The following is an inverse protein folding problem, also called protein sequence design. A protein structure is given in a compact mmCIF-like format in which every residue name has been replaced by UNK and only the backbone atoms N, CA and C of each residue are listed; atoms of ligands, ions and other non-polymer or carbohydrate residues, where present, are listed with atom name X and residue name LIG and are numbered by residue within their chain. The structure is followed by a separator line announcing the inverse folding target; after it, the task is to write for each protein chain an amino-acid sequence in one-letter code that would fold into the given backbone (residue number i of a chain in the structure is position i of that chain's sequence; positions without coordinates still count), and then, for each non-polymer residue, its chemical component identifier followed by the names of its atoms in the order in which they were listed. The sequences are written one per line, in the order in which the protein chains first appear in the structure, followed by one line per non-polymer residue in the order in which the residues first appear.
data_IF_209430971173
#
_entry.id   IF_209430971173
#
_cell.length_a   1.000
_cell.length_b   1.000
_cell.length_c   1.000
_cell.angle_alpha   90.00
_cell.angle_beta   90.00
_cell.angle_gamma   90.00
#
_symmetry.space_group_name_H-M   'P 1'
#
loop_
_entity.id
_entity.type
_entity.pdbx_description
1 polymer ?
#
# COMPACT_ATOMS: atom_id res chain seq x y z
N UNK A 1 -27.93 -8.37 16.56
CA UNK A 1 -26.35 -8.56 16.28
C UNK A 1 -26.20 -8.49 14.41
N UNK A 2 -26.85 -7.91 14.05
CA UNK A 2 -27.82 -8.39 12.48
C UNK A 2 -27.49 -7.19 11.68
N UNK A 3 -27.74 -6.01 11.96
CA UNK A 3 -28.04 -4.74 11.51
C UNK A 3 -26.71 -3.67 12.10
N UNK A 4 -25.95 -4.24 13.06
CA UNK A 4 -24.56 -3.46 13.40
C UNK A 4 -23.29 -4.59 13.65
N UNK A 5 -22.04 -4.35 13.57
CA UNK A 5 -20.89 -5.43 13.53
C UNK A 5 -20.51 -5.34 15.75
N UNK A 6 -21.65 -5.21 16.27
CA UNK A 6 -21.38 -5.39 17.59
C UNK A 6 -21.23 -6.52 18.05
N UNK A 7 -20.53 -7.26 19.06
CA UNK A 7 -19.93 -8.32 19.70
C UNK A 7 -21.39 -8.85 20.47
N UNK A 8 -21.43 -10.27 20.52
CA UNK A 8 -22.34 -10.77 22.15
C UNK A 8 -21.62 -10.27 23.28
N UNK A 9 -20.39 -10.38 23.67
CA UNK A 9 -19.49 -9.48 24.56
C UNK A 9 -20.06 -8.60 24.65
N UNK A 10 -20.13 -7.62 24.06
CA UNK A 10 -20.62 -6.03 23.94
C UNK A 10 -21.96 -6.23 24.65
N UNK A 11 -22.81 -7.03 24.29
CA UNK A 11 -23.97 -6.93 24.67
C UNK A 11 -24.59 -7.54 25.84
N UNK A 12 -23.74 -8.61 25.86
CA UNK A 12 -23.89 -9.18 27.23
C UNK A 12 -23.38 -8.33 28.52
N UNK A 13 -22.17 -7.56 28.66
CA UNK A 13 -21.36 -6.73 28.98
C UNK A 13 -22.34 -5.76 29.39
N UNK A 14 -23.12 -5.09 28.46
CA UNK A 14 -24.10 -4.07 28.83
C UNK A 14 -25.49 -4.42 29.60
N UNK A 15 -26.15 -5.97 29.04
CA UNK A 15 -27.24 -6.65 29.26
C UNK A 15 -27.05 -7.37 30.88
N UNK A 16 -25.72 -7.33 31.47
CA UNK A 16 -25.12 -8.27 32.14
C UNK A 16 -25.46 -9.33 31.81
N UNK A 17 -25.47 -10.26 30.87
CA UNK A 17 -25.64 -11.59 30.68
C UNK A 17 -24.56 -11.93 30.47
N UNK A 18 -24.10 -13.55 30.39
CA UNK A 18 -22.96 -14.62 29.50
C UNK A 18 -22.74 -14.37 28.43
N UNK A 19 -22.31 -13.25 27.49
CA UNK A 19 -21.94 -12.72 26.24
C UNK A 19 -21.61 -14.03 25.53
N UNK A 20 -20.79 -15.08 25.90
CA UNK A 20 -20.37 -16.11 25.24
C UNK A 20 -21.70 -16.83 25.14
N UNK A 21 -22.33 -17.22 25.96
CA UNK A 21 -23.44 -18.38 26.06
C UNK A 21 -24.35 -17.07 24.77
N UNK A 22 -24.35 -16.29 25.13
CA UNK A 22 -25.44 -15.57 23.97
C UNK A 22 -25.09 -15.32 22.60
N UNK A 23 -23.66 -15.10 22.38
CA UNK A 23 -23.01 -15.92 21.45
C UNK A 23 -23.18 -16.74 20.65
N UNK A 24 -23.20 -17.97 21.35
CA UNK A 24 -23.29 -18.99 20.87
C UNK A 24 -25.02 -19.65 20.18
N UNK A 25 -25.81 -18.97 21.35
CA UNK A 25 -27.58 -18.84 21.43
C UNK A 25 -27.63 -18.07 19.75
N UNK A 26 -27.09 -17.21 19.62
CA UNK A 26 -27.65 -16.09 18.32
C UNK A 26 -26.99 -17.16 17.10
N UNK A 27 -26.09 -17.47 17.13
CA UNK A 27 -25.33 -17.95 15.96
C UNK A 27 -26.40 -19.71 15.61
N UNK A 28 -26.56 -19.89 16.89
CA UNK A 28 -27.12 -22.26 16.78
C UNK A 28 -28.63 -21.67 16.88
N UNK A 29 -29.30 -20.67 16.86
CA UNK A 29 -30.63 -20.25 16.95
C UNK A 29 -31.69 -19.11 16.49
N UNK A 30 -30.49 -18.64 16.64
CA UNK A 30 -31.27 -16.74 16.36
C UNK A 30 -31.06 -16.11 15.16
N UNK A 31 -29.78 -16.27 15.05
CA UNK A 31 -29.04 -15.75 13.38
C UNK A 31 -29.71 -15.96 12.21
N UNK A 32 -30.48 -17.25 12.32
CA UNK A 32 -30.94 -18.31 10.82
C UNK A 32 -29.45 -18.80 10.26
N UNK A 33 -28.27 -18.54 10.93
CA UNK A 33 -27.25 -19.38 10.18
C UNK A 33 -27.14 -20.75 9.95
N UNK A 34 -28.03 -21.28 11.26
CA UNK A 34 -28.30 -23.01 10.91
C UNK A 34 -28.66 -23.76 9.60
N UNK A 35 -30.01 -22.38 9.14
CA UNK A 35 -30.88 -22.91 7.93
C UNK A 35 -30.20 -22.55 6.71
N UNK A 36 -28.97 -21.53 6.90
CA UNK A 36 -28.66 -21.13 6.00
C UNK A 36 -27.94 -21.55 4.41
N UNK A 37 -28.68 -21.40 3.49
CA UNK A 37 -28.85 -22.69 2.40
C UNK A 37 -27.38 -22.19 1.63
N UNK A 38 -25.97 -21.37 2.16
CA UNK A 38 -24.61 -21.42 1.51
C UNK A 38 -23.94 -21.97 2.44
N UNK A 39 -24.75 -22.29 3.67
CA UNK A 39 -23.36 -22.09 4.97
C UNK A 39 -22.59 -23.72 4.92
N UNK A 40 -22.78 -24.28 4.00
CA UNK A 40 -21.72 -25.64 3.74
C UNK A 40 -20.68 -25.45 3.12
N UNK A 41 -20.68 -24.29 2.31
CA UNK A 41 -19.68 -23.79 1.15
C UNK A 41 -19.26 -22.16 1.40
N UNK A 42 -19.65 -21.48 2.80
CA UNK A 42 -19.45 -20.48 3.03
C UNK A 42 -18.02 -20.06 3.34
N UNK A 43 -17.51 -21.23 3.44
CA UNK A 43 -16.24 -20.87 4.06
C UNK A 43 -15.06 -20.57 2.60
N UNK A 44 -15.55 -21.44 1.12
CA UNK A 44 -14.83 -21.04 0.49
C UNK A 44 -15.67 -20.11 -0.96
N UNK A 45 -17.07 -19.36 -1.11
CA UNK A 45 -17.69 -18.77 -1.62
C UNK A 45 -19.06 -18.84 -1.31
N UNK A 46 -19.43 -17.49 -1.33
CA UNK A 46 -20.79 -17.19 -0.93
C UNK A 46 -21.25 -15.92 -2.13
N UNK A 47 -22.72 -16.04 -2.52
CA UNK A 47 -23.13 -15.63 -3.76
C UNK A 47 -24.60 -14.86 -3.42
N UNK A 48 -24.77 -13.88 -3.66
CA UNK A 48 -26.04 -13.18 -3.24
C UNK A 48 -26.89 -12.49 -4.81
N UNK A 49 -26.85 -12.98 -5.78
CA UNK A 49 -27.65 -12.45 -7.47
C UNK A 49 -28.52 -11.62 -7.03
N UNK A 50 -29.30 -11.24 -6.32
CA UNK A 50 -30.84 -10.31 -5.91
C UNK A 50 -29.90 -8.99 -5.40
N UNK A 51 -28.24 -8.75 -5.34
CA UNK A 51 -27.98 -8.13 -5.26
C UNK A 51 -27.31 -7.14 -6.53
N UNK A 52 -27.06 -7.88 -7.43
CA UNK A 52 -26.44 -7.83 -9.05
C UNK A 52 -27.45 -6.07 -9.19
N UNK A 53 -26.40 -5.23 -9.74
CA UNK A 53 -26.85 -3.95 -10.46
C UNK A 53 -25.99 -3.87 -11.93
N UNK A 54 -26.05 -2.42 -12.10
CA UNK A 54 -25.35 -1.77 -13.25
C UNK A 54 -23.82 -1.47 -13.50
N UNK A 55 -23.62 -1.17 -11.78
CA UNK A 55 -22.03 -0.83 -11.74
C UNK A 55 -21.65 -1.65 -10.47
N UNK A 56 -20.53 -2.24 -10.98
CA UNK A 56 -19.83 -3.37 -9.52
C UNK A 56 -18.99 -2.76 -9.53
N UNK A 57 -18.20 -3.39 -8.30
CA UNK A 57 -16.71 -2.99 -7.90
C UNK A 57 -16.11 -4.14 -7.32
N UNK A 58 -14.77 -4.65 -7.62
CA UNK A 58 -14.49 -6.47 -7.59
C UNK A 58 -12.56 -5.31 -6.72
N UNK A 59 -12.53 -6.05 -5.22
CA UNK A 59 -11.44 -5.68 -4.86
C UNK A 59 -10.90 -7.08 -4.11
N UNK A 60 -9.98 -7.08 -3.53
CA UNK A 60 -9.07 -8.25 -2.62
C UNK A 60 -9.09 -8.04 -1.01
N UNK A 61 -9.68 -8.93 -0.42
CA UNK A 61 -9.21 -8.56 1.23
C UNK A 61 -8.86 -9.48 1.79
N UNK A 62 -7.51 -9.87 2.41
CA UNK A 62 -7.32 -10.98 3.28
C UNK A 62 -8.17 -11.12 4.53
N UNK A 63 -8.36 -12.80 4.75
CA UNK A 63 -9.50 -12.79 5.88
C UNK A 63 -8.73 -14.28 6.30
N UNK A 64 -8.96 -14.48 7.91
CA UNK A 64 -8.09 -15.76 8.07
C UNK A 64 -7.04 -16.34 7.18
N UNK A 65 -6.15 -15.74 7.43
CA UNK A 65 -5.21 -15.95 5.80
C UNK A 65 -5.19 -16.15 4.18
N UNK A 66 -6.20 -16.43 4.31
CA UNK A 66 -6.78 -16.25 2.68
C UNK A 66 -7.26 -15.19 2.49
N UNK A 67 -6.76 -14.63 0.81
CA UNK A 67 -7.54 -13.88 0.22
C UNK A 67 -8.46 -13.79 -0.44
N UNK A 68 -9.85 -12.87 -0.18
CA UNK A 68 -10.96 -13.16 -0.40
C UNK A 68 -11.47 -12.08 -1.51
N UNK A 69 -11.78 -12.60 -3.10
CA UNK A 69 -12.11 -11.66 -3.74
C UNK A 69 -13.30 -11.08 -3.55
N UNK A 70 -14.07 -9.80 -3.36
CA UNK A 70 -15.29 -9.85 -2.60
C UNK A 70 -15.52 -8.58 -4.53
N UNK A 71 -17.23 -9.17 -5.03
CA UNK A 71 -17.95 -8.62 -6.09
C UNK A 71 -18.95 -7.39 -5.41
N UNK A 72 -19.20 -6.63 -5.21
CA UNK A 72 -20.19 -5.78 -4.42
C UNK A 72 -20.41 -4.54 -5.67
N UNK A 73 -22.28 -4.63 -4.99
CA UNK A 73 -22.85 -3.09 -5.70
C UNK A 73 -22.43 -2.18 -5.22
N UNK A 74 -22.03 -0.90 -6.51
CA UNK A 74 -21.55 0.33 -6.38
C UNK A 74 -22.97 0.97 -5.30
N UNK A 75 -23.83 0.76 -6.18
CA UNK A 75 -24.70 1.58 -5.41
C UNK A 75 -25.64 1.45 -4.05
N UNK A 76 -25.23 0.36 -3.53
CA UNK A 76 -25.78 -0.45 -2.26
C UNK A 76 -24.82 0.57 -1.24
N UNK A 77 -23.93 1.54 -1.60
CA UNK A 77 -23.19 2.31 -0.32
C UNK A 77 -22.82 1.79 1.02
N UNK A 78 -22.48 0.58 0.90
CA UNK A 78 -21.79 -0.30 1.79
C UNK A 78 -22.51 -0.37 2.94
N UNK A 79 -24.28 -0.40 2.48
CA UNK A 79 -25.35 -1.01 3.56
C UNK A 79 -26.41 -2.48 3.20
N UNK A 80 -26.78 -2.96 3.47
CA UNK A 80 -27.90 -4.23 2.57
C UNK A 80 -27.88 -3.83 1.55
N UNK A 81 -27.44 -4.83 0.67
CA UNK A 81 -27.55 -4.93 -1.17
C UNK A 81 -26.35 -4.89 -1.44
N UNK A 82 -25.31 -4.02 -1.09
CA UNK A 82 -23.90 -4.35 -1.58
C UNK A 82 -23.34 -5.15 -1.43
N UNK A 83 -23.54 -6.18 -1.10
CA UNK A 83 -22.26 -7.39 -1.53
C UNK A 83 -22.77 -8.19 -2.04
N UNK A 84 -22.51 -8.73 -3.01
CA UNK A 84 -22.89 -9.49 -4.00
C UNK A 84 -22.18 -11.13 -4.14
N UNK A 85 -20.75 -11.28 -4.26
CA UNK A 85 -20.20 -12.52 -4.25
C UNK A 85 -18.83 -12.59 -3.16
N UNK A 86 -18.18 -13.11 -2.43
CA UNK A 86 -16.79 -13.58 -1.95
C UNK A 86 -17.18 -14.71 -2.02
N UNK A 87 -15.74 -14.92 -2.61
CA UNK A 87 -14.97 -15.86 -3.20
C UNK A 87 -13.79 -16.38 -2.69
N UNK A 88 -13.26 -17.25 -2.21
CA UNK A 88 -11.67 -17.35 -1.78
C UNK A 88 -11.05 -17.71 -2.73
N UNK A 89 -9.74 -17.03 -2.76
CA UNK A 89 -8.98 -16.99 -3.98
C UNK A 89 -8.65 -16.11 -4.97
N UNK A 90 -7.83 -15.94 -5.34
CA UNK A 90 -7.83 -14.84 -6.37
C UNK A 90 -7.40 -14.56 -7.94
N UNK A 91 -7.31 -16.36 -8.50
CA UNK A 91 -6.43 -16.90 -9.39
C UNK A 91 -8.25 -16.34 -10.43
N UNK A 92 -7.98 -16.32 -11.35
CA UNK A 92 -8.98 -16.18 -12.66
C UNK A 92 -10.23 -17.44 -12.53
N UNK A 93 -9.40 -18.68 -12.56
CA UNK A 93 -9.79 -19.96 -12.48
C UNK A 93 -10.89 -20.11 -10.89
N UNK A 94 -10.37 -20.05 -10.39
CA UNK A 94 -11.45 -20.22 -8.96
C UNK A 94 -12.51 -19.08 -8.57
N UNK A 95 -12.18 -18.02 -9.19
CA UNK A 95 -13.66 -16.99 -9.02
C UNK A 95 -14.34 -17.37 -10.18
N UNK A 96 -13.98 -17.38 -11.24
CA UNK A 96 -14.57 -17.62 -12.24
C UNK A 96 -15.53 -18.78 -12.55
N UNK A 97 -15.57 -19.76 -11.83
CA UNK A 97 -15.72 -20.94 -11.61
C UNK A 97 -17.24 -20.33 -10.64
N UNK A 98 -17.11 -19.74 -9.73
CA UNK A 98 -18.29 -19.31 -8.59
C UNK A 98 -19.51 -18.07 -9.52
N UNK A 99 -18.55 -16.77 -10.48
CA UNK A 99 -19.19 -15.94 -10.76
C UNK A 99 -19.92 -16.53 -11.80
N UNK A 100 -19.81 -17.85 -12.73
CA UNK A 100 -20.21 -18.42 -13.74
C UNK A 100 -21.51 -19.07 -13.04
N UNK A 101 -22.03 -19.05 -11.84
CA UNK A 101 -23.44 -19.34 -11.66
C UNK A 101 -24.30 -18.51 -11.32
N UNK A 102 -23.88 -16.89 -11.47
CA UNK A 102 -24.78 -16.23 -11.55
C UNK A 102 -25.40 -16.21 -13.17
N UNK A 103 -26.71 -16.22 -13.61
CA UNK A 103 -27.57 -15.83 -14.55
C UNK A 103 -26.66 -14.88 -15.12
N UNK A 104 -26.53 -15.58 -16.81
CA UNK A 104 -25.99 -14.61 -17.62
C UNK A 104 -26.59 -13.51 -18.18
N UNK A 105 -27.96 -13.46 -17.95
CA UNK A 105 -28.58 -12.16 -17.91
C UNK A 105 -28.13 -11.28 -16.77
N UNK A 106 -28.20 -11.11 -16.34
CA UNK A 106 -28.04 -10.66 -14.31
C UNK A 106 -26.39 -10.33 -14.88
N UNK A 107 -25.80 -10.66 -15.45
CA UNK A 107 -24.18 -10.46 -15.79
C UNK A 107 -24.10 -9.49 -17.19
N UNK A 108 -24.97 -9.85 -17.88
CA UNK A 108 -25.05 -8.85 -19.32
C UNK A 108 -25.08 -7.19 -19.05
N UNK A 109 -26.31 -7.37 -17.40
CA UNK A 109 -26.55 -6.12 -17.39
C UNK A 109 -25.48 -5.16 -16.82
N UNK A 110 -24.66 -5.46 -16.50
CA UNK A 110 -23.42 -4.99 -15.94
C UNK A 110 -22.57 -4.01 -17.11
N UNK A 111 -22.88 -2.75 -16.68
CA UNK A 111 -22.37 -1.73 -17.66
C UNK A 111 -20.94 -1.28 -17.29
N UNK A 112 -20.29 -1.20 -15.94
CA UNK A 112 -19.33 -1.02 -15.30
C UNK A 112 -18.91 -1.46 -14.27
N UNK A 113 -17.32 -1.54 -14.28
CA UNK A 113 -16.83 -2.22 -13.45
C UNK A 113 -15.19 -1.62 -13.01
N UNK A 114 -15.59 -1.29 -11.57
CA UNK A 114 -14.58 -0.73 -10.76
C UNK A 114 -13.15 -1.23 -10.39
N UNK A 115 -11.79 -1.03 -10.29
CA UNK A 115 -10.79 -2.30 -9.91
C UNK A 115 -9.81 -1.78 -9.91
N UNK A 116 -8.97 -2.54 -9.00
CA UNK A 116 -7.55 -1.51 -9.15
C UNK A 116 -6.57 -1.89 -10.54
N UNK A 117 -5.56 -1.83 -10.18
CA UNK A 117 -4.11 -1.55 -10.92
C UNK A 117 -3.70 -3.72 -11.03
N UNK A 118 -4.89 -4.67 -11.27
CA UNK A 118 -4.21 -5.63 -11.43
C UNK A 118 -4.53 -6.41 -12.57
N UNK A 119 -3.89 -7.72 -12.59
CA UNK A 119 -4.13 -8.18 -14.09
C UNK A 119 -4.81 -9.83 -13.63
N UNK A 120 -5.23 -10.41 -12.26
CA UNK A 120 -5.82 -11.16 -12.35
C UNK A 120 -7.83 -10.92 -12.56
N UNK A 121 -7.90 -9.51 -11.58
CA UNK A 121 -9.23 -8.75 -11.92
C UNK A 121 -9.53 -8.54 -13.00
N UNK A 122 -8.74 -8.27 -13.81
CA UNK A 122 -9.07 -7.84 -14.83
C UNK A 122 -9.12 -8.65 -16.11
N UNK A 123 -8.63 -10.44 -15.89
CA UNK A 123 -8.65 -11.40 -16.36
C UNK A 123 -10.75 -12.32 -15.75
N UNK A 124 -10.45 -12.03 -14.57
CA UNK A 124 -12.18 -12.25 -14.10
C UNK A 124 -13.27 -11.78 -14.62
N UNK A 125 -12.87 -10.02 -14.91
CA UNK A 125 -13.96 -9.45 -15.69
C UNK A 125 -14.01 -9.21 -16.80
N UNK A 126 -13.07 -9.41 -17.25
CA UNK A 126 -13.67 -10.13 -18.93
C UNK A 126 -13.93 -11.26 -19.07
N UNK A 127 -13.76 -12.32 -18.46
CA UNK A 127 -14.37 -13.22 -18.30
C UNK A 127 -15.85 -13.72 -18.08
N UNK A 128 -16.42 -13.00 -16.95
CA UNK A 128 -17.46 -12.98 -16.23
C UNK A 128 -18.45 -11.76 -16.58
N UNK A 129 -17.62 -10.49 -16.63
CA UNK A 129 -18.82 -9.34 -17.13
C UNK A 129 -17.83 -8.90 -18.74
N UNK A 130 -18.67 -9.81 -19.72
CA UNK A 130 -17.93 -8.98 -21.29
C UNK A 130 -18.18 -7.75 -21.63
N UNK A 131 -19.24 -7.79 -20.98
CA UNK A 131 -20.06 -6.64 -21.97
C UNK A 131 -19.88 -5.11 -20.90
N UNK A 132 -19.38 -4.96 -19.77
CA UNK A 132 -19.04 -4.30 -18.57
C UNK A 132 -17.49 -3.24 -19.15
N UNK A 133 -17.60 -2.21 -19.16
CA UNK A 133 -16.73 -0.90 -19.28
C UNK A 133 -15.49 -1.35 -17.87
N UNK A 134 -14.54 -2.22 -18.03
CA UNK A 134 -13.62 -1.97 -16.97
C UNK A 134 -12.61 -0.77 -16.79
N UNK A 135 -13.08 -0.32 -15.45
CA UNK A 135 -12.66 1.18 -14.99
C UNK A 135 -11.79 0.67 -14.03
N UNK A 136 -10.64 0.51 -14.88
CA UNK A 136 -8.96 1.01 -13.19
C UNK A 136 -9.08 2.37 -12.34
N UNK A 137 -8.98 2.36 -11.14
CA UNK A 137 -8.70 3.00 -10.37
C UNK A 137 -7.28 4.31 -10.00
N UNK A 138 -7.87 5.35 -10.55
CA UNK A 138 -6.80 6.68 -10.50
C UNK A 138 -5.96 6.12 -9.18
N UNK A 139 -6.40 6.29 -8.17
CA UNK A 139 -5.59 6.48 -7.23
C UNK A 139 -4.93 5.08 -6.90
N UNK A 140 -5.10 4.06 -7.60
CA UNK A 140 -3.97 2.57 -7.78
C UNK A 140 -2.92 2.88 -9.01
N UNK A 141 -3.22 3.71 -9.83
CA UNK A 141 -2.38 4.13 -10.41
C UNK A 141 -1.12 5.38 -10.02
N UNK A 142 -1.86 5.99 -9.03
CA UNK A 142 -0.55 7.02 -8.49
C UNK A 142 -0.28 6.18 -7.56
N UNK A 143 -0.46 5.41 -7.14
CA UNK A 143 -0.20 4.30 -5.84
C UNK A 143 1.00 3.57 -6.61
N UNK A 144 0.50 2.88 -7.96
CA UNK A 144 1.78 2.44 -8.70
C UNK A 144 3.06 3.15 -8.99
N UNK A 145 2.80 4.07 -9.18
CA UNK A 145 4.03 5.34 -9.69
C UNK A 145 4.78 5.62 -8.28
N UNK A 146 4.09 5.98 -6.88
CA UNK A 146 4.57 6.44 -5.57
C UNK A 146 5.62 4.89 -5.00
N UNK A 147 4.89 3.76 -5.38
CA UNK A 147 5.43 2.33 -4.96
C UNK A 147 6.27 1.93 -5.90
N UNK A 148 5.79 1.60 -7.37
CA UNK A 148 7.21 1.28 -8.12
C UNK A 148 8.20 2.11 -8.47
N UNK A 149 7.60 3.53 -8.77
CA UNK A 149 8.39 4.78 -9.29
C UNK A 149 9.59 5.23 -8.36
N UNK A 150 9.12 6.12 -7.22
CA UNK A 150 9.48 6.80 -6.21
C UNK A 150 10.32 6.29 -4.93
N UNK A 151 9.29 5.14 -4.23
CA UNK A 151 10.38 4.35 -3.71
C UNK A 151 11.42 3.51 -3.98
N UNK A 152 10.68 2.83 -4.96
CA UNK A 152 11.97 2.17 -5.54
C UNK A 152 13.27 2.48 -5.91
N UNK A 153 13.40 4.13 -6.70
CA UNK A 153 14.54 5.44 -6.58
C UNK A 153 15.20 5.46 -5.08
N UNK A 154 14.10 5.76 -4.02
CA UNK A 154 14.33 5.96 -2.77
C UNK A 154 14.95 4.73 -2.41
N UNK A 155 15.14 3.76 -2.66
CA UNK A 155 15.50 2.62 -2.05
C UNK A 155 17.08 2.75 -2.44
N UNK A 156 16.99 2.85 -4.05
CA UNK A 156 18.17 2.99 -4.45
C UNK A 156 19.37 3.53 -3.79
N UNK A 157 19.07 5.21 -3.32
CA UNK A 157 19.69 5.99 -3.12
C UNK A 157 20.26 5.32 -1.90
N UNK A 158 18.93 4.64 -0.74
CA UNK A 158 19.73 4.19 0.71
C UNK A 158 20.67 3.17 0.52
N UNK A 159 20.53 1.99 -0.72
CA UNK A 159 21.08 1.08 -0.52
C UNK A 159 22.45 2.04 -1.17
N UNK A 160 22.73 2.33 -1.68
CA UNK A 160 24.15 3.72 -2.52
C UNK A 160 25.11 4.45 -1.16
N UNK A 161 23.93 4.95 -0.43
CA UNK A 161 23.77 5.61 0.98
C UNK A 161 24.67 4.83 1.83
N UNK A 162 24.26 3.82 1.84
CA UNK A 162 24.75 2.43 3.14
C UNK A 162 26.16 1.74 2.30
N UNK A 163 26.33 1.75 1.41
CA UNK A 163 27.39 1.27 0.26
C UNK A 163 28.58 1.88 1.35
N UNK A 164 28.38 4.04 0.48
CA UNK A 164 29.26 4.52 0.58
C UNK A 164 29.90 4.72 2.24
N UNK A 165 28.85 4.71 3.52
CA UNK A 165 29.08 4.67 4.70
C UNK A 165 29.56 3.91 5.02
N UNK A 166 29.26 2.00 4.58
CA UNK A 166 30.40 1.16 4.84
C UNK A 166 31.57 1.62 4.55
N UNK A 167 31.92 2.19 3.23
CA UNK A 167 33.45 2.62 2.89
C UNK A 167 34.30 3.28 3.41
N UNK A 168 33.28 4.21 3.84
CA UNK A 168 34.03 5.55 5.02
C UNK A 168 34.39 4.53 6.08
N UNK A 169 33.78 3.99 6.48
CA UNK A 169 33.84 3.05 8.20
C UNK A 169 35.18 2.64 7.71
N UNK A 170 35.40 1.91 6.63
CA UNK A 170 36.17 0.68 6.43
C UNK A 170 37.78 1.58 6.29
N UNK A 171 37.41 2.69 5.21
CA UNK A 171 39.05 3.42 5.34
C UNK A 171 39.35 4.38 6.80
N UNK A 172 38.46 4.63 7.41
CA UNK A 172 38.49 5.30 9.30
C UNK A 172 39.09 4.69 9.70
N UNK A 173 38.86 2.98 9.52
CA UNK A 173 38.71 1.79 10.74
C UNK A 173 40.60 1.37 9.88
N UNK A 174 41.12 1.46 8.77
CA UNK A 174 42.39 1.74 8.31
C UNK A 174 43.27 2.43 8.72
N UNK A 175 42.90 3.91 8.86
CA UNK A 175 43.56 4.59 9.13
C UNK A 175 43.52 4.59 10.78
N UNK A 176 42.91 4.45 11.29
CA UNK A 176 43.60 4.06 12.81
C UNK A 176 44.15 3.10 13.21
N UNK A 177 44.01 2.01 12.23
CA UNK A 177 45.47 0.67 12.65
C UNK A 177 46.62 1.43 12.13
N UNK A 178 46.37 2.08 10.89
CA UNK A 178 47.88 2.63 10.62
C UNK A 178 48.46 4.03 11.56
N UNK A 179 47.57 4.63 12.21
CA UNK A 179 48.18 5.18 13.15
C UNK A 179 48.01 4.72 14.60
N UNK A 180 47.81 3.80 14.54
CA UNK A 180 48.09 2.84 16.02
C UNK A 180 49.60 1.95 15.39
N UNK A 181 50.20 1.38 14.59
CA UNK A 181 51.27 0.76 14.03
C UNK A 181 52.30 2.09 14.54
N UNK A 182 52.16 3.34 14.08
CA UNK A 182 52.91 4.35 13.97
C UNK A 182 53.20 4.79 15.40
N UNK A 183 52.01 4.71 16.16
CA UNK A 183 52.11 4.98 17.50
C UNK A 183 52.94 4.12 18.67
N UNK A 184 52.74 2.75 17.76
CA UNK A 184 53.70 1.69 18.45
C UNK A 184 55.60 1.76 18.30
N UNK A 185 55.47 1.84 16.68
CA UNK A 185 56.65 2.48 16.38
C UNK A 185 58.08 3.58 16.98
N UNK A 186 56.70 4.38 17.31
CA UNK A 186 57.54 5.36 17.93
C UNK A 186 57.84 5.35 19.41
N UNK A 187 56.70 4.43 20.17
CA UNK A 187 57.44 3.68 21.26
C UNK A 187 58.65 3.25 21.21
N UNK A 188 58.50 2.39 20.28
CA UNK A 188 59.86 1.24 20.34
C UNK A 188 61.24 2.37 20.00
N UNK A 189 61.29 2.97 19.23
CA UNK A 189 62.56 4.10 18.92
C UNK A 189 62.75 5.53 19.59
N UNK A 190 62.03 5.99 20.12
CA UNK A 190 62.29 7.16 21.45
C UNK A 190 61.59 6.53 22.55
N UNK A 191 62.83 7.10 23.74
CA UNK A 191 62.77 6.56 25.01
C UNK A 191 62.36 7.77 25.40
N UNK A 192 61.60 7.69 26.77
CA UNK A 192 60.67 8.38 27.56
C UNK A 192 61.60 9.10 28.78
N UNK A 193 61.97 10.31 27.79
CA UNK A 193 62.43 11.52 28.93
C UNK A 193 61.62 11.55 29.97
N UNK A 194 62.68 11.67 31.33
CA UNK A 194 61.95 11.70 32.39
C UNK A 194 62.59 13.42 33.43
N UNK A 195 61.47 14.13 33.73
CA UNK A 195 62.34 14.92 34.78
C UNK A 195 62.68 14.56 35.74
N UNK A 196 63.57 15.67 36.42
CA UNK A 196 64.59 15.08 37.85
C UNK A 196 63.89 14.72 39.04
N UNK A 197 62.58 15.01 38.90
CA UNK A 197 61.52 14.57 39.94
C UNK A 197 60.57 13.39 39.23
N UNK A 198 60.83 12.67 38.63
CA UNK A 198 60.23 11.55 37.70
C UNK A 198 58.91 11.71 36.86
N UNK A 199 58.49 12.48 36.87
CA UNK A 199 57.45 13.10 35.73
C UNK A 199 57.71 13.38 34.19
N UNK A 200 57.27 12.58 33.70
CA UNK A 200 57.16 12.20 32.10
C UNK A 200 57.76 13.68 31.55
N UNK A 201 58.33 13.92 30.74
CA UNK A 201 58.70 15.20 29.69
C UNK A 201 58.02 14.89 28.37
N UNK A 202 57.41 15.74 27.70
CA UNK A 202 56.62 16.02 26.21
C UNK A 202 55.51 15.67 26.32
N UNK A 203 54.80 15.86 24.98
CA UNK A 203 53.49 15.96 24.91
C UNK A 203 52.77 15.14 25.58
N UNK A 204 51.54 14.86 26.24
CA UNK A 204 50.60 14.01 26.22
C UNK A 204 50.22 13.10 24.98
N UNK A 205 50.12 11.96 25.68
CA UNK A 205 49.78 10.75 24.55
C UNK A 205 47.85 11.11 24.29
N UNK A 206 48.01 11.41 22.81
CA UNK A 206 46.66 11.64 22.78
C UNK A 206 45.45 9.97 22.76
N UNK A 207 45.10 10.48 23.81
CA UNK A 207 44.26 9.25 23.71
C UNK A 207 42.74 9.31 23.29
N UNK A 208 42.80 9.07 21.63
CA UNK A 208 41.44 9.66 21.17
C UNK A 208 41.19 8.28 20.43
N UNK A 209 39.82 7.92 21.11
CA UNK A 209 39.06 6.72 20.68
C UNK A 209 38.35 7.39 19.95
N UNK A 210 38.15 8.00 18.68
CA UNK A 210 38.11 8.55 17.59
C UNK A 210 36.80 7.37 17.12
N UNK A 211 35.70 7.18 17.42
CA UNK A 211 34.40 6.34 16.73
C UNK A 211 34.34 7.05 15.36
N UNK A 212 33.93 6.36 14.54
CA UNK A 212 33.26 6.73 13.33
C UNK A 212 32.01 7.39 13.66
N UNK A 213 31.51 8.47 12.92
CA UNK A 213 30.22 9.18 12.94
C UNK A 213 30.11 9.35 11.21
N UNK A 214 29.16 9.28 10.87
CA UNK A 214 28.63 9.27 9.70
C UNK A 214 28.29 11.00 9.28
N UNK A 215 28.53 11.20 7.95
CA UNK A 215 28.26 12.68 8.01
C UNK A 215 26.73 12.90 8.15
N UNK A 216 26.36 14.46 8.27
CA UNK A 216 24.73 14.95 9.03
C UNK A 216 25.03 15.81 7.94
N UNK A 217 23.37 16.10 7.43
CA UNK A 217 23.32 17.23 6.99
C UNK A 217 22.98 18.58 7.34
N UNK A 218 22.45 19.77 6.93
CA UNK A 218 22.29 20.59 7.32
C UNK A 218 21.35 21.09 8.90
N UNK A 219 20.13 19.73 8.65
CA UNK A 219 19.44 19.49 9.47
C UNK A 219 19.78 18.55 10.53
N UNK A 220 21.12 18.28 10.59
CA UNK A 220 21.60 17.66 11.80
C UNK A 220 21.33 15.53 11.63
N UNK A 221 20.71 15.45 10.19
CA UNK A 221 19.85 13.84 10.59
C UNK A 221 21.24 13.36 9.23
N UNK A 222 21.54 11.90 9.23
CA UNK A 222 22.30 11.35 8.37
C UNK A 222 21.41 11.37 7.22
N UNK A 223 21.77 11.74 5.88
CA UNK A 223 21.15 11.03 4.94
C UNK A 223 20.36 9.87 4.33
N UNK A 224 20.93 8.50 5.22
CA UNK A 224 19.76 7.49 5.60
C UNK A 224 18.83 7.85 6.25
N UNK A 225 18.78 8.30 7.38
CA UNK A 225 16.97 9.16 7.99
C UNK A 225 16.25 9.73 7.29
N UNK A 226 16.94 10.91 6.21
CA UNK A 226 15.99 11.99 5.67
C UNK A 226 15.73 10.70 4.75
N UNK A 227 15.90 9.89 4.03
CA UNK A 227 15.49 8.81 3.10
C UNK A 227 14.65 8.20 4.08
N UNK A 228 14.37 7.47 5.01
CA UNK A 228 13.51 7.14 5.80
C UNK A 228 12.52 7.79 5.85
N UNK A 229 12.45 9.04 6.11
CA UNK A 229 11.37 9.87 6.60
C UNK A 229 10.42 10.62 5.46
N UNK A 230 11.38 10.99 3.97
CA UNK A 230 10.42 11.50 2.92
C UNK A 230 9.92 10.06 2.61
N UNK A 231 9.82 9.24 3.23
CA UNK A 231 8.90 7.85 2.14
C UNK A 231 7.37 7.93 1.69
N UNK A 232 6.79 8.84 3.37
CA UNK A 232 5.51 9.32 2.98
C UNK A 232 5.00 10.97 2.54
N UNK A 233 5.73 11.37 2.69
CA UNK A 233 6.12 13.25 1.94
C UNK A 233 6.04 12.44 0.56
N UNK A 234 6.39 11.88 -0.54
CA UNK A 234 6.38 11.24 -1.37
C UNK A 234 5.45 11.10 -1.84
N UNK A 235 4.36 10.17 -1.25
CA UNK A 235 3.33 9.69 -1.70
C UNK A 235 2.28 11.06 -1.53
N UNK A 236 1.91 11.95 -0.82
CA UNK A 236 1.22 13.12 -0.67
C UNK A 236 0.97 14.04 -1.96
N UNK A 237 0.37 15.30 -1.64
CA UNK A 237 0.73 16.53 -2.71
C UNK A 237 1.48 17.55 -1.60
N UNK A 238 2.21 18.18 -2.55
CA UNK A 238 2.82 19.19 -1.18
C UNK A 238 2.08 20.46 -0.61
N UNK A 239 1.07 20.18 -1.31
CA UNK A 239 0.00 21.10 -0.08
C UNK A 239 -0.24 20.60 1.42
N UNK A 240 -0.40 18.85 1.46
CA UNK A 240 -0.39 18.09 2.86
C UNK A 240 0.93 18.04 3.28
N UNK A 241 1.89 18.85 2.98
CA UNK A 241 3.33 18.28 3.57
C UNK A 241 2.90 19.52 4.82
N UNK A 242 3.29 18.75 5.78
CA UNK A 242 3.96 19.36 7.51
C UNK A 242 5.12 20.32 7.31
N UNK A 243 5.25 21.96 7.91
CA UNK A 243 6.39 22.15 7.75
C UNK A 243 8.17 21.71 7.91
N UNK A 244 8.02 20.80 8.79
CA UNK A 244 9.25 19.80 8.84
C UNK A 244 9.08 19.16 7.43
N UNK A 245 8.09 18.10 6.62
CA UNK A 245 8.16 17.47 5.79
C UNK A 245 8.42 18.96 4.49
N UNK A 246 8.28 19.68 4.35
CA UNK A 246 8.42 20.47 3.41
C UNK A 246 10.45 20.65 3.78
N UNK A 247 10.89 21.11 4.61
CA UNK A 247 12.43 21.27 5.04
C UNK A 247 13.16 20.03 4.44
N UNK A 248 12.44 18.86 4.76
CA UNK A 248 12.89 17.72 4.18
C UNK A 248 12.82 17.00 2.84
N UNK A 249 11.86 17.51 2.18
CA UNK A 249 11.54 17.21 0.83
C UNK A 249 12.44 18.14 -0.04
N UNK A 250 12.30 19.21 0.54
CA UNK A 250 13.55 20.66 -0.30
C UNK A 250 14.88 19.86 -0.47
N UNK A 251 15.50 19.40 1.05
CA UNK A 251 16.97 18.81 1.43
C UNK A 251 17.17 17.87 0.78
N UNK A 252 15.97 16.61 0.60
CA UNK A 252 15.99 15.89 -0.83
C UNK A 252 16.25 16.06 -2.30
N UNK A 253 15.42 16.42 -2.23
CA UNK A 253 15.55 17.91 -3.76
C UNK A 253 16.86 18.61 -4.26
N UNK A 254 17.81 18.87 -2.90
CA UNK A 254 18.81 20.07 -3.45
C UNK A 254 20.14 18.52 -3.40
N UNK A 255 19.99 17.42 -3.01
CA UNK A 255 20.72 16.43 -2.91
C UNK A 255 20.74 15.48 -4.08
N UNK A 256 19.78 15.49 -4.37
CA UNK A 256 18.72 14.29 -5.37
C UNK A 256 17.85 14.97 -6.45
N UNK A 257 18.04 16.31 -7.52
CA UNK A 257 17.52 16.58 -8.63
C UNK A 257 16.44 15.32 -9.12
N UNK A 258 17.29 14.74 -9.67
CA UNK A 258 16.58 13.50 -10.59
C UNK A 258 15.21 13.00 -9.48
N UNK A 259 14.89 12.74 -8.14
CA UNK A 259 13.87 12.47 -7.23
C UNK A 259 13.24 13.94 -7.22
N UNK A 260 13.25 14.82 -7.64
CA UNK A 260 12.31 16.23 -7.87
C UNK A 260 11.47 15.79 -9.31
N UNK A 261 13.00 15.86 -10.10
CA UNK A 261 12.01 15.29 -11.12
C UNK A 261 11.04 14.51 -11.60
N UNK A 262 11.10 13.21 -10.83
CA UNK A 262 10.01 12.07 -11.21
C UNK A 262 8.94 12.62 -9.66
N UNK A 263 9.28 13.85 -8.77
CA UNK A 263 7.95 14.09 -8.09
C UNK A 263 7.05 15.02 -8.91
N UNK A 264 7.83 15.78 -9.71
CA UNK A 264 7.27 16.70 -10.59
C UNK A 264 6.30 15.88 -12.27
N UNK A 265 6.97 14.99 -12.27
CA UNK A 265 5.85 13.92 -13.32
C UNK A 265 5.28 13.48 -12.74
N UNK A 266 4.76 13.15 -11.31
CA UNK A 266 4.06 12.40 -10.33
C UNK A 266 3.20 13.25 -9.96
N UNK A 267 3.33 15.06 -10.03
CA UNK A 267 2.41 16.31 -9.80
C UNK A 267 1.80 16.31 -11.38
N UNK A 268 2.35 16.09 -11.86
CA UNK A 268 1.83 16.24 -13.89
C UNK A 268 0.36 15.19 -13.66
N UNK A 269 1.02 14.28 -13.49
CA UNK A 269 0.25 12.89 -13.75
C UNK A 269 -1.30 13.24 -13.00
N UNK A 270 -0.83 13.55 -11.40
CA UNK A 270 -2.74 14.10 -10.80
C UNK A 270 -3.16 14.81 -11.31
N UNK A 271 -2.42 15.84 -11.68
CA UNK A 271 -2.79 17.37 -12.44
C UNK A 271 -4.11 16.07 -13.44
N UNK A 272 -3.80 15.46 -14.17
CA UNK A 272 -4.14 14.90 -15.67
C UNK A 272 -5.72 14.78 -14.70
N UNK A 273 -5.55 13.64 -13.93
CA UNK A 273 -7.01 13.18 -13.53
C UNK A 273 -7.96 13.78 -12.79
N UNK A 274 -7.08 14.79 -12.24
CA UNK A 274 -8.02 15.57 -11.56
C UNK A 274 -8.61 16.42 -12.38
N UNK A 275 -7.78 17.19 -13.39
CA UNK A 275 -8.40 18.92 -14.33
C UNK A 275 -9.16 18.59 -15.43
N UNK A 276 -8.57 16.76 -16.08
CA UNK A 276 -9.21 16.72 -17.69
C UNK A 276 -10.94 16.12 -17.16
N UNK A 277 -11.31 16.66 -17.84
CA UNK A 277 -13.03 16.62 -18.58
C UNK A 277 -13.23 15.54 -18.97
N UNK A 278 -12.77 15.11 -20.15
CA UNK A 278 -13.36 14.14 -21.09
C UNK A 278 -12.00 13.69 -21.24
N UNK A 279 -12.30 12.20 -22.25
CA UNK A 279 -11.58 11.01 -22.07
C UNK A 279 -10.05 11.31 -23.49
N UNK A 280 -10.57 12.16 -24.34
CA UNK A 280 -9.84 12.55 -25.65
C UNK A 280 -8.87 13.46 -25.33
N UNK A 281 -9.10 14.77 -24.42
CA UNK A 281 -7.94 15.66 -23.70
C UNK A 281 -6.68 14.92 -22.90
N UNK A 282 -7.82 14.11 -22.10
CA UNK A 282 -7.20 13.12 -21.31
C UNK A 282 -5.94 12.39 -21.52
N UNK A 283 -6.31 11.24 -23.00
CA UNK A 283 -5.46 10.99 -23.46
C UNK A 283 -4.30 11.69 -24.65
N UNK A 284 -4.26 12.76 -24.81
CA UNK A 284 -3.69 13.87 -25.62
C UNK A 284 -2.80 13.98 -24.34
N UNK A 285 -3.14 14.76 -23.10
CA UNK A 285 -2.19 14.49 -22.02
C UNK A 285 -1.25 13.58 -21.56
N UNK A 286 -2.15 12.72 -21.65
CA UNK A 286 -1.14 11.02 -21.05
C UNK A 286 0.28 10.73 -21.84
N UNK A 287 -0.32 11.31 -23.09
CA UNK A 287 1.09 10.93 -24.51
C UNK A 287 1.55 12.07 -24.23
N UNK A 288 1.24 12.85 -23.86
CA UNK A 288 2.22 14.14 -23.57
C UNK A 288 3.18 13.63 -22.30
N UNK A 289 2.79 13.15 -21.27
CA UNK A 289 3.33 13.07 -19.83
C UNK A 289 4.07 11.82 -20.11
N UNK A 290 3.68 10.73 -20.84
CA UNK A 290 4.81 9.74 -21.55
C UNK A 290 5.99 9.71 -22.35
N UNK A 291 5.80 10.60 -23.29
CA UNK A 291 7.41 11.97 -24.05
C UNK A 291 7.84 12.16 -23.10
N UNK A 292 7.25 13.20 -21.90
CA UNK A 292 8.12 14.06 -20.74
C UNK A 292 9.07 12.96 -19.92
N UNK A 293 7.95 11.84 -19.49
CA UNK A 293 8.73 10.59 -18.83
C UNK A 293 9.89 10.10 -19.40
N UNK A 294 10.03 9.89 -20.55
CA UNK A 294 10.93 8.89 -21.43
C UNK A 294 11.80 10.24 -21.91
N UNK A 295 12.41 11.53 -21.82
CA UNK A 295 13.21 12.44 -21.72
C UNK A 295 14.01 12.20 -20.69
N UNK A 296 13.24 12.09 -19.20
CA UNK A 296 14.29 11.95 -18.06
C UNK A 296 15.06 10.90 -17.93
N UNK A 297 14.81 9.71 -18.42
CA UNK A 297 15.89 8.87 -18.54
C UNK A 297 15.75 8.00 -17.17
N UNK A 298 14.43 8.22 -16.35
CA UNK A 298 15.06 7.67 -15.37
C UNK A 298 14.03 6.19 -15.35
N UNK A 299 14.72 4.87 -15.15
CA UNK A 299 14.46 3.65 -15.37
C UNK A 299 13.32 2.95 -14.64
N UNK A 300 13.02 3.56 -13.47
CA UNK A 300 11.95 3.31 -12.43
C UNK A 300 10.93 3.73 -12.89
N UNK A 301 10.81 5.08 -13.39
CA UNK A 301 9.67 6.15 -14.06
C UNK A 301 9.23 5.40 -15.07
N UNK A 302 10.00 5.34 -15.88
CA UNK A 302 10.37 4.41 -17.38
C UNK A 302 9.27 2.92 -17.72
N UNK A 303 9.23 2.59 -16.37
CA UNK A 303 8.90 0.87 -15.96
C UNK A 303 7.50 1.16 -15.72
N UNK A 304 6.83 2.10 -15.14
CA UNK A 304 5.95 2.43 -14.24
C UNK A 304 5.20 3.17 -15.99
N UNK A 305 5.51 4.23 -16.65
CA UNK A 305 4.85 4.44 -17.44
C UNK A 305 4.60 2.78 -18.68
N UNK A 306 5.49 2.64 -18.81
CA UNK A 306 5.26 1.57 -19.96
C UNK A 306 3.88 0.47 -19.14
N UNK A 307 3.66 0.31 -17.97
CA UNK A 307 3.00 -0.44 -17.41
C UNK A 307 1.61 0.13 -17.01
N UNK A 308 1.44 1.76 -17.17
CA UNK A 308 0.07 2.04 -17.77
C UNK A 308 -0.35 2.41 -18.52
N UNK A 309 0.72 2.54 -19.67
CA UNK A 309 0.74 3.01 -21.58
C UNK A 309 -0.19 1.16 -21.86
N UNK A 310 -0.07 0.32 -21.13
CA UNK A 310 0.28 -1.27 -21.70
C UNK A 310 -1.81 -1.31 -21.25
N UNK A 311 -1.97 -0.69 -20.20
CA UNK A 311 -3.94 -0.57 -19.99
C UNK A 311 -4.36 0.93 -20.35
N UNK A 312 -3.69 1.78 -20.91
CA UNK A 312 -4.35 3.24 -21.24
C UNK A 312 -5.37 3.34 -21.46
N UNK A 313 -6.25 2.03 -22.50
CA UNK A 313 -7.63 2.47 -22.58
C UNK A 313 -8.75 2.22 -21.37
N UNK A 314 -8.28 1.01 -20.11
CA UNK A 314 -8.99 0.77 -18.85
C UNK A 314 -8.74 2.14 -18.33
N UNK A 315 -7.62 2.80 -18.33
CA UNK A 315 -7.15 3.90 -17.24
C UNK A 315 -7.96 4.85 -17.73
N UNK A 316 -8.47 4.99 -19.16
CA UNK A 316 -8.86 6.53 -19.66
C UNK A 316 -10.45 5.90 -19.52
N UNK A 317 -10.90 4.84 -19.41
CA UNK A 317 -12.31 5.00 -19.10
C UNK A 317 -12.80 5.50 -17.40
N UNK A 318 -12.03 5.53 -16.72
CA UNK A 318 -11.86 6.87 -15.42
C UNK A 318 -12.70 7.97 -16.48
N UNK A 319 -12.33 8.26 -17.40
CA UNK A 319 -12.54 10.06 -17.94
C UNK A 319 -13.85 9.76 -18.18
N UNK A 320 -14.81 8.75 -18.57
CA UNK A 320 -16.03 8.77 -19.03
C UNK A 320 -17.32 8.83 -17.73
N UNK A 321 -16.72 8.10 -16.93
CA UNK A 321 -18.10 8.64 -15.60
C UNK A 321 -17.34 9.11 -14.37
N UNK A 322 -15.80 8.89 -13.94
CA UNK A 322 -15.21 9.08 -13.08
C UNK A 322 -15.22 8.82 -11.74
N UNK A 323 -15.92 7.19 -12.07
CA UNK A 323 -15.65 5.79 -11.23
C UNK A 323 -14.66 5.44 -10.75
N UNK A 324 -14.72 5.45 -9.16
CA UNK A 324 -13.36 5.08 -8.49
C UNK A 324 -13.37 3.67 -7.65
N UNK A 325 -13.00 3.12 -7.18
CA UNK A 325 -13.08 1.50 -6.38
C UNK A 325 -13.24 2.24 -5.50
N UNK A 326 -13.16 3.53 -4.52
CA UNK A 326 -13.70 3.77 -3.27
C UNK A 326 -14.78 3.61 -2.72
N UNK A 327 -15.81 2.86 -3.37
CA UNK A 327 -16.97 2.04 -2.47
C UNK A 327 -16.53 0.69 -2.17
N UNK A 328 -15.42 -0.26 -3.17
CA UNK A 328 -15.13 -1.61 -2.44
C UNK A 328 -14.21 -0.84 -0.88
N UNK A 329 -13.19 -0.03 -1.43
CA UNK A 329 -12.27 0.24 0.30
C UNK A 329 -13.09 0.89 1.14
N UNK A 330 -14.12 1.06 1.29
CA UNK A 330 -15.07 1.67 2.16
C UNK A 330 -15.68 0.46 2.58
N UNK A 331 -16.15 -0.50 1.65
CA UNK A 331 -16.92 -1.86 2.01
C UNK A 331 -15.32 -2.63 2.89
N UNK A 332 -14.51 -2.43 2.26
CA UNK A 332 -13.60 -3.73 3.00
C UNK A 332 -12.76 -2.69 4.24
N UNK A 333 -12.87 -1.34 4.23
CA UNK A 333 -12.98 -1.16 5.72
C UNK A 333 -13.73 -1.30 6.91
N UNK A 334 -15.26 -1.34 6.24
CA UNK A 334 -16.43 -1.59 7.38
C UNK A 334 -16.02 -3.23 7.73
N UNK A 335 -15.98 -3.91 6.55
CA UNK A 335 -15.57 -5.80 7.24
C UNK A 335 -14.31 -6.23 7.51
N UNK A 336 -13.30 -4.76 7.76
CA UNK A 336 -11.87 -4.75 8.67
C UNK A 336 -12.81 -4.43 9.76
N UNK A 337 -13.28 -3.48 10.24
CA UNK A 337 -13.92 -3.03 11.06
C UNK A 337 -14.92 -3.57 12.19
N UNK A 338 -15.44 -4.62 11.19
CA UNK A 338 -15.99 -5.86 11.68
C UNK A 338 -15.17 -7.35 12.42
N UNK A 339 -14.60 -7.76 11.66
CA UNK A 339 -13.63 -8.30 11.92
C UNK A 339 -12.72 -8.01 13.71
N UNK A 340 -12.02 -6.75 13.50
CA UNK A 340 -11.56 -6.16 14.40
C UNK A 340 -12.49 -6.20 16.12
N UNK A 341 -13.59 -5.91 15.96
CA UNK A 341 -14.56 -5.67 16.80
C UNK A 341 -15.05 -7.24 16.66
N UNK A 342 -15.16 -8.57 16.44
CA UNK A 342 -14.86 -9.71 16.42
C UNK A 342 -13.59 -10.28 17.11
N UNK A 343 -12.89 -9.74 17.30
CA UNK A 343 -11.53 -9.80 17.44
C UNK A 343 -10.63 -10.83 16.68
N UNK A 344 -11.00 -11.19 15.18
CA UNK A 344 -10.21 -12.41 14.17
C UNK A 344 -11.88 -12.60 13.77
N UNK A 345 -11.31 -13.44 13.29
CA UNK A 345 -11.81 -14.61 12.31
C UNK A 345 -11.88 -16.08 12.98
N UNK A 346 -12.22 -16.46 13.56
CA UNK A 346 -12.63 -17.93 14.02
C UNK A 346 -13.18 -18.98 13.73
N UNK A 347 -14.07 -18.69 12.80
CA UNK A 347 -15.28 -19.51 12.09
C UNK A 347 -15.49 -18.19 11.27
N UNK A 348 -14.43 -19.06 9.39
CA UNK A 348 -14.89 -18.07 8.23
C UNK A 348 -16.49 -18.03 8.14
N UNK A 349 -17.39 -19.39 7.77
CA UNK A 349 -18.73 -19.80 7.30
C UNK A 349 -19.81 -18.66 8.15
N UNK A 350 -19.27 -18.16 9.51
CA UNK A 350 -19.98 -17.71 10.48
C UNK A 350 -20.09 -16.08 9.76
N UNK A 351 -18.42 -16.12 9.81
CA UNK A 351 -18.16 -14.44 9.28
C UNK A 351 -18.60 -14.08 8.45
N UNK A 352 -18.57 -14.76 7.44
CA UNK A 352 -19.33 -14.70 5.92
C UNK A 352 -20.92 -14.32 6.44
N UNK A 353 -21.45 -15.65 6.64
CA UNK A 353 -22.98 -15.05 6.90
C UNK A 353 -23.05 -13.96 7.73
N UNK A 354 -22.32 -13.38 8.63
CA UNK A 354 -22.52 -11.80 9.26
C UNK A 354 -22.35 -10.65 8.20
N UNK A 355 -21.52 -11.11 7.62
CA UNK A 355 -21.05 -9.83 6.30
C UNK A 355 -22.01 -9.71 5.32
N UNK A 356 -22.65 -10.83 4.75
CA UNK A 356 -23.73 -11.12 3.99
C UNK A 356 -25.39 -10.88 4.55
N UNK A 357 -25.49 -10.44 5.67
CA UNK A 357 -26.68 -10.19 6.81
C UNK A 357 -26.40 -8.54 7.07
N UNK A 358 -25.40 -8.38 6.62
CA UNK A 358 -25.13 -6.65 7.29
C UNK A 358 -25.16 -5.99 5.99
N UNK A 359 -24.60 -6.83 4.83
CA UNK A 359 -23.96 -5.83 3.50
C UNK A 359 -24.29 -6.55 2.65
N UNK A 360 -25.31 -7.90 2.77
CA UNK A 360 -25.63 -8.59 1.43
C UNK A 360 -27.21 -7.92 1.65
#
# INVERSE_FOLDING_TARGET
MDAFPVTAQCVGRFFRTDGKYLGRAYKEHLSGFTDWDQKEHAGEWVLQEKNMGERLCIDETMLHHDLITFLSNRDGHCKKGTLIAAVKGTTVADVTKHFDEIQEESRNKVKEVSMDFSDSMMGIVKKSFPQAEIVIDHFHVIQLYTTRGLDAMRMKLKRTNTTEVKREEREFRKQQEKRAKARDRYAETHEVKKSKNGKRLGRPRKRKNEKFEPKKLSNGETKADLLTHVRYPLTKNHNDWTDFQKEEMRLLFEIEPKMKAAYGLLCALRNIFSKKKDRKSAKKALHKWYKNVGRTRIREIISVRDTIKAKEEYVLNFFNNRSTNAPAESLNSKIKGLRAQVHGVSDLPFFMFRCFTIFG
#
